data_IF_007932130013
#
_entry.id   IF_007932130013
#
_cell.length_a   1.000
_cell.length_b   1.000
_cell.length_c   1.000
_cell.angle_alpha   90.00
_cell.angle_beta   90.00
_cell.angle_gamma   90.00
#
_symmetry.space_group_name_H-M   'P 1'
#
loop_
_entity.id
_entity.type
_entity.pdbx_description
1 polymer ?
#
# COMPACT_ATOMS: atom_id res chain seq x y z
N UNK A 1 -0.47 -3.64 6.48
CA UNK A 1 -0.24 -4.29 5.13
C UNK A 1 0.99 -3.95 4.54
N UNK A 2 1.82 -4.44 4.41
CA UNK A 2 3.09 -4.29 3.61
C UNK A 2 3.07 -4.21 1.57
N UNK A 3 3.38 -3.58 1.39
CA UNK A 3 3.34 -3.51 -0.32
C UNK A 3 4.61 -3.11 -0.68
N UNK A 4 4.88 -4.22 -1.58
CA UNK A 4 6.22 -4.03 -2.31
C UNK A 4 6.50 -4.13 -3.46
N UNK A 5 6.65 -2.59 -4.41
CA UNK A 5 6.82 -2.95 -5.51
C UNK A 5 7.96 -3.91 -6.60
N UNK A 6 7.48 -4.97 -6.87
CA UNK A 6 8.85 -5.75 -7.25
C UNK A 6 8.59 -6.05 -8.63
N UNK A 7 8.37 -4.77 -9.26
CA UNK A 7 8.19 -4.49 -11.24
C UNK A 7 9.12 -4.30 -11.54
N UNK A 8 10.56 -4.45 -11.12
CA UNK A 8 11.63 -3.54 -11.66
C UNK A 8 12.52 -5.24 -12.14
N UNK A 9 12.32 -6.30 -12.00
CA UNK A 9 13.25 -7.65 -12.21
C UNK A 9 12.83 -7.47 -13.53
N UNK A 10 13.35 -6.86 -14.66
CA UNK A 10 14.15 -7.12 -15.81
C UNK A 10 15.68 -7.45 -16.02
N UNK A 11 15.71 -8.66 -15.89
CA UNK A 11 17.33 -8.96 -16.40
C UNK A 11 17.78 -8.68 -17.45
N UNK A 12 19.04 -7.45 -17.46
CA UNK A 12 19.62 -7.05 -18.71
C UNK A 12 21.25 -7.67 -18.76
N UNK A 13 21.54 -8.58 -19.40
CA UNK A 13 22.43 -9.37 -19.23
C UNK A 13 23.99 -8.60 -19.43
N UNK A 14 23.91 -7.18 -19.64
CA UNK A 14 24.85 -6.38 -19.61
C UNK A 14 24.84 -5.15 -18.56
N UNK A 15 24.04 -4.77 -17.60
CA UNK A 15 23.99 -4.06 -16.51
C UNK A 15 22.99 -4.82 -15.35
N UNK A 16 23.43 -4.85 -14.36
CA UNK A 16 22.52 -5.54 -13.16
C UNK A 16 22.57 -3.65 -12.50
N UNK A 17 21.73 -2.89 -12.98
CA UNK A 17 21.22 -2.15 -12.38
C UNK A 17 19.54 -2.26 -12.29
N UNK A 18 18.85 -2.56 -11.05
CA UNK A 18 17.83 -3.10 -10.74
C UNK A 18 17.37 -1.64 -11.60
N UNK A 19 15.97 -1.69 -12.33
CA UNK A 19 15.67 -0.51 -12.77
C UNK A 19 14.35 -0.28 -11.53
N UNK A 20 14.38 0.42 -10.62
CA UNK A 20 13.61 0.96 -9.88
C UNK A 20 12.22 0.93 -10.51
N UNK A 21 10.75 0.71 -11.05
CA UNK A 21 10.07 1.52 -10.97
C UNK A 21 9.04 1.61 -10.07
N UNK A 22 8.72 3.03 -9.44
CA UNK A 22 7.58 3.01 -8.74
C UNK A 22 6.02 2.78 -9.28
N UNK A 23 5.25 2.34 -8.49
CA UNK A 23 3.57 2.33 -8.56
C UNK A 23 2.98 3.00 -8.25
N UNK A 24 2.10 3.98 -9.11
CA UNK A 24 1.39 5.33 -8.30
C UNK A 24 -0.22 4.56 -8.77
N UNK A 25 -0.98 5.34 -7.42
CA UNK A 25 -1.84 5.21 -7.44
C UNK A 25 -2.76 3.71 -7.08
N UNK A 26 -2.02 2.92 -6.15
CA UNK A 26 -2.24 1.33 -5.98
C UNK A 26 -3.45 1.89 -5.09
N UNK A 27 -4.86 0.90 -5.53
CA UNK A 27 -6.01 0.94 -4.86
C UNK A 27 -5.76 -0.19 -4.52
N UNK A 28 -6.26 0.03 -2.84
CA UNK A 28 -5.87 -0.94 -2.23
C UNK A 28 -7.58 -1.07 -1.02
N UNK A 29 -7.78 -2.58 -0.92
CA UNK A 29 -8.91 -3.38 -0.31
C UNK A 29 -8.02 -3.88 1.32
N UNK A 30 -9.02 -3.33 2.00
CA UNK A 30 -8.25 -4.51 3.30
C UNK A 30 -9.52 -5.20 4.31
N UNK A 31 -9.39 -6.28 4.59
CA UNK A 31 -10.87 -6.83 5.16
C UNK A 31 -10.95 -6.48 6.63
N UNK A 32 -12.12 -6.41 7.35
CA UNK A 32 -11.84 -6.45 8.58
C UNK A 32 -12.36 -7.44 9.06
N UNK A 33 -12.18 -7.79 10.32
CA UNK A 33 -12.46 -8.66 11.23
C UNK A 33 -14.14 -8.21 11.52
N UNK A 34 -14.69 -9.66 11.25
CA UNK A 34 -16.58 -9.31 11.66
C UNK A 34 -16.91 -8.53 13.38
N UNK A 35 -17.13 -7.71 13.26
CA UNK A 35 -17.89 -6.86 14.69
C UNK A 35 -16.30 -5.68 14.94
N UNK A 36 -15.32 -5.73 13.94
CA UNK A 36 -14.20 -4.74 14.14
C UNK A 36 -14.64 -3.15 13.25
N UNK A 37 -14.34 -1.90 13.62
CA UNK A 37 -14.18 -0.97 13.01
C UNK A 37 -13.00 -0.54 12.46
N UNK A 38 -12.73 -0.11 11.26
CA UNK A 38 -11.19 1.27 11.21
C UNK A 38 -11.40 2.64 12.41
N UNK A 39 -10.31 2.81 12.99
CA UNK A 39 -10.26 3.75 13.67
C UNK A 39 -9.59 4.83 12.94
N UNK A 40 -8.67 4.68 12.29
CA UNK A 40 -7.35 5.62 11.83
C UNK A 40 -6.48 4.62 10.88
N UNK A 41 -6.10 5.17 9.60
CA UNK A 41 -5.42 4.75 8.13
C UNK A 41 -4.33 5.86 8.00
N UNK A 42 -2.68 4.76 8.48
CA UNK A 42 -1.63 6.03 7.97
C UNK A 42 -0.86 4.98 7.24
N UNK A 43 0.15 5.61 6.02
CA UNK A 43 0.98 5.23 5.70
C UNK A 43 1.85 5.45 6.47
N UNK A 44 2.80 4.63 6.69
CA UNK A 44 4.19 4.57 7.82
C UNK A 44 5.40 5.44 7.07
N UNK A 45 5.48 4.81 5.67
CA UNK A 45 6.92 4.97 5.14
C UNK A 45 6.98 6.51 4.68
N UNK A 46 5.83 6.37 3.83
CA UNK A 46 5.36 7.99 3.82
C UNK A 46 5.30 9.16 4.74
N UNK A 47 4.50 8.95 5.88
CA UNK A 47 3.89 9.21 6.68
C UNK A 47 2.45 10.04 6.44
N UNK A 48 1.97 9.41 5.53
CA UNK A 48 0.87 10.75 5.27
C UNK A 48 -0.41 9.79 5.37
N UNK A 49 -1.74 10.32 5.94
CA UNK A 49 -2.95 10.32 5.98
C UNK A 49 -3.82 10.08 4.91
N UNK A 50 -3.58 9.23 3.91
CA UNK A 50 -4.46 9.13 2.77
C UNK A 50 -5.91 8.91 2.99
N UNK A 51 -7.11 9.56 2.28
CA UNK A 51 -8.38 9.00 2.71
C UNK A 51 -8.86 7.96 2.02
N UNK A 52 -9.90 7.50 2.67
CA UNK A 52 -10.35 6.20 3.25
C UNK A 52 -11.81 6.09 3.28
N UNK A 53 -12.24 4.57 3.15
CA UNK A 53 -13.38 4.77 3.14
C UNK A 53 -13.84 3.23 3.48
N UNK A 54 -14.99 3.07 4.73
CA UNK A 54 -15.31 1.45 4.89
C UNK A 54 -16.67 1.18 4.18
N UNK A 55 -16.68 0.07 3.32
CA UNK A 55 -17.97 -0.05 2.69
C UNK A 55 -17.75 -1.98 3.10
N UNK A 56 -18.97 -2.10 3.23
CA UNK A 56 -19.60 -3.79 3.32
C UNK A 56 -18.61 -4.96 3.96
N UNK A 57 -17.69 -4.22 5.43
CA UNK A 57 -16.82 -4.63 6.03
C UNK A 57 -15.36 -5.21 5.17
N UNK A 58 -15.06 -3.58 4.72
CA UNK A 58 -13.76 -3.19 3.74
C UNK A 58 -13.18 -2.05 3.93
N UNK A 59 -12.12 -2.21 4.55
CA UNK A 59 -11.42 -0.43 4.21
C UNK A 59 -10.86 -0.35 2.76
N UNK A 60 -11.16 0.72 1.95
CA UNK A 60 -10.71 0.53 0.73
C UNK A 60 -9.96 1.97 0.82
N UNK A 61 -8.70 2.16 0.40
CA UNK A 61 -7.69 3.28 0.43
C UNK A 61 -7.00 3.42 -1.39
N UNK A 62 -6.28 4.78 -1.40
CA UNK A 62 -5.16 4.92 -2.71
C UNK A 62 -4.36 4.92 -1.86
N UNK A 63 -3.00 4.34 -2.10
CA UNK A 63 -1.65 4.30 -1.65
C UNK A 63 -1.16 5.12 -2.74
N UNK A 64 -0.62 7.26 -3.14
CA UNK A 64 -0.32 7.62 -4.11
C UNK A 64 0.67 7.33 -4.89
N UNK A 65 1.77 6.41 -4.10
CA UNK A 65 2.94 6.00 -4.68
C UNK A 65 3.69 5.04 -3.64
N UNK A 66 3.79 3.64 -4.50
CA UNK A 66 4.53 2.57 -4.04
C UNK A 66 5.97 2.84 -4.29
N UNK A 67 7.12 3.54 -3.61
CA UNK A 67 8.35 3.40 -3.96
C UNK A 67 8.95 1.86 -4.32
N UNK A 68 9.84 1.28 -3.30
CA UNK A 68 10.21 0.28 -3.28
C UNK A 68 9.71 -0.57 -2.36
N UNK A 69 8.86 0.09 -1.01
CA UNK A 69 8.38 -0.34 -0.07
C UNK A 69 7.18 0.58 0.29
N UNK A 70 6.23 0.37 1.01
CA UNK A 70 5.17 1.22 1.97
C UNK A 70 4.55 0.16 2.72
N UNK A 71 4.17 0.62 3.96
CA UNK A 71 3.41 -0.10 4.52
C UNK A 71 1.95 0.78 5.15
N UNK A 72 1.23 0.20 4.86
CA UNK A 72 -0.29 0.61 5.18
C UNK A 72 -0.90 -0.10 6.95
N UNK A 73 -0.84 1.19 7.78
CA UNK A 73 -1.05 1.04 9.08
C UNK A 73 -2.48 0.44 9.10
N UNK A 74 -3.61 -0.14 9.42
CA UNK A 74 -4.53 0.02 10.00
C UNK A 74 -5.05 -0.21 11.15
N UNK A 75 -5.52 0.87 12.41
CA UNK A 75 -5.56 0.48 13.49
C UNK A 75 -7.36 0.79 13.38
N UNK A 76 -7.58 -0.23 14.53
CA UNK A 76 -8.65 -0.91 14.63
C UNK A 76 -9.85 -0.48 15.94
N UNK A 77 -10.96 -0.01 16.10
CA UNK A 77 -11.65 0.06 17.23
C UNK A 77 -11.63 -1.02 18.28
#
# INVERSE_FOLDING_TARGET
LHLLANTGNKSKKLRTREEFLPIPDVKVRLRLPAGRRARSVTLLRSRRRPAWHERAGWVELTVPQVLIHEAVHLELA
#
